data_IF_576552256673
#
_entry.id   IF_576552256673
#
_cell.length_a   1.000
_cell.length_b   1.000
_cell.length_c   1.000
_cell.angle_alpha   90.00
_cell.angle_beta   90.00
_cell.angle_gamma   90.00
#
_symmetry.space_group_name_H-M   'P 1'
#
loop_
_entity.id
_entity.type
_entity.pdbx_description
1 polymer ?
#
# COMPACT_ATOMS: atom_id res chain seq x y z
N UNK A 1 15.29 7.17 45.39
CA UNK A 1 14.91 5.42 45.79
C UNK A 1 14.43 5.42 44.48
N UNK A 2 15.53 4.36 43.59
CA UNK A 2 15.53 3.79 42.42
C UNK A 2 13.77 3.47 41.76
N UNK A 3 13.51 4.86 40.73
CA UNK A 3 11.88 4.48 40.15
C UNK A 3 12.29 3.98 38.65
N UNK A 4 12.95 2.52 38.41
CA UNK A 4 13.06 1.60 37.45
C UNK A 4 11.75 1.10 37.00
N UNK A 5 10.66 2.01 36.50
CA UNK A 5 9.45 1.11 36.22
C UNK A 5 10.08 -0.37 35.48
N UNK A 6 9.38 -1.41 36.26
CA UNK A 6 9.90 -2.48 35.63
C UNK A 6 8.95 -2.92 33.98
N UNK A 7 9.31 -2.61 32.99
CA UNK A 7 8.98 -3.35 31.81
C UNK A 7 7.61 -4.06 32.01
N UNK A 8 7.58 -4.93 32.67
CA UNK A 8 6.02 -5.19 33.16
C UNK A 8 4.86 -4.58 33.65
N UNK A 9 4.98 -3.95 34.50
CA UNK A 9 4.18 -2.45 34.59
C UNK A 9 3.50 -1.93 33.47
N UNK A 10 4.35 -1.53 32.52
CA UNK A 10 3.81 -1.00 30.99
C UNK A 10 2.64 -1.80 30.39
N UNK A 11 3.17 -3.31 30.47
CA UNK A 11 1.99 -3.73 29.51
C UNK A 11 1.09 -4.00 30.42
N UNK A 12 1.10 -4.65 31.93
CA UNK A 12 -0.40 -4.61 32.69
C UNK A 12 -0.96 -3.33 32.45
N UNK A 13 -0.54 -2.37 33.04
CA UNK A 13 -1.22 -0.89 33.08
C UNK A 13 -2.17 -1.04 31.21
N UNK A 14 -1.32 -1.05 30.33
CA UNK A 14 -2.22 -0.96 28.81
C UNK A 14 -3.15 -2.37 28.40
N UNK A 15 -2.45 -3.33 29.61
CA UNK A 15 -4.03 -4.37 29.84
C UNK A 15 -5.46 -4.18 30.51
N UNK A 16 -4.86 -3.65 31.54
CA UNK A 16 -6.22 -3.30 32.64
C UNK A 16 -6.78 -1.52 31.48
N UNK A 17 -6.29 -1.09 31.00
CA UNK A 17 -6.48 -0.08 30.17
C UNK A 17 -7.52 -0.12 29.39
N UNK A 18 -6.85 -1.61 28.29
CA UNK A 18 -7.94 -2.30 27.30
C UNK A 18 -9.67 -2.78 28.06
N UNK A 19 -10.05 -2.83 29.39
CA UNK A 19 -10.89 -2.68 29.71
C UNK A 19 -12.34 -1.65 29.54
N UNK A 20 -11.66 -0.12 29.15
CA UNK A 20 -12.37 0.32 28.64
C UNK A 20 -13.30 0.12 26.98
N UNK A 21 -12.46 -0.89 26.49
CA UNK A 21 -12.79 -1.09 25.00
C UNK A 21 -14.28 -1.85 25.88
N UNK A 22 -14.66 -2.33 26.36
CA UNK A 22 -15.71 -3.24 26.32
C UNK A 22 -16.98 -2.26 26.52
N UNK A 23 -16.98 -1.47 26.57
CA UNK A 23 -17.95 -0.52 26.50
C UNK A 23 -18.30 -0.29 24.99
N UNK A 24 -17.57 -1.09 23.79
CA UNK A 24 -17.71 -0.33 22.26
C UNK A 24 -17.99 -2.13 22.25
N UNK A 25 -18.74 -1.93 21.08
CA UNK A 25 -19.85 -3.10 20.23
C UNK A 25 -18.41 -3.80 19.59
N UNK A 26 -18.69 -5.28 19.43
CA UNK A 26 -18.28 -6.13 19.29
C UNK A 26 -17.37 -6.51 18.14
N UNK A 27 -18.04 -5.30 17.32
CA UNK A 27 -17.24 -4.82 15.62
C UNK A 27 -16.33 -4.07 16.15
N UNK A 28 -16.52 -3.20 16.64
CA UNK A 28 -15.66 -1.64 16.85
C UNK A 28 -14.44 -2.22 17.78
N UNK A 29 -14.40 -2.85 18.87
CA UNK A 29 -13.54 -3.99 19.78
C UNK A 29 -12.62 -4.66 18.58
N UNK A 30 -12.99 -5.23 17.86
CA UNK A 30 -12.62 -5.60 16.63
C UNK A 30 -11.85 -5.42 15.49
N UNK A 31 -12.14 -4.13 15.36
CA UNK A 31 -11.56 -3.11 14.65
C UNK A 31 -10.10 -2.05 15.01
N UNK A 32 -10.55 -2.16 16.03
CA UNK A 32 -9.61 -1.01 17.44
C UNK A 32 -8.60 -2.22 17.67
N UNK A 33 -9.00 -3.23 18.01
CA UNK A 33 -8.01 -4.35 18.49
C UNK A 33 -6.62 -4.64 17.54
N UNK A 34 -7.27 -4.79 15.59
CA UNK A 34 -6.82 -4.58 14.87
C UNK A 34 -5.67 -3.42 14.34
N UNK A 35 -6.25 -2.49 14.94
CA UNK A 35 -5.55 -1.33 14.59
C UNK A 35 -4.42 -0.55 15.97
N UNK A 36 -4.79 -1.21 16.81
CA UNK A 36 -4.11 -1.28 18.09
C UNK A 36 -2.73 -2.37 18.45
N UNK A 37 -3.34 -3.42 17.99
CA UNK A 37 -1.88 -4.58 17.78
C UNK A 37 -1.23 -4.26 16.76
N UNK A 38 -1.20 -3.96 15.34
CA UNK A 38 -0.80 -3.40 14.17
C UNK A 38 0.12 -2.39 14.62
N UNK A 39 -0.25 -1.42 15.24
CA UNK A 39 0.53 0.05 15.80
C UNK A 39 1.56 -0.52 16.58
N UNK A 40 0.91 -1.54 17.87
CA UNK A 40 1.97 -1.81 18.87
C UNK A 40 3.32 -3.08 18.46
N UNK A 41 2.38 -3.69 17.79
CA UNK A 41 3.52 -4.29 16.87
C UNK A 41 4.74 -3.56 16.16
N UNK A 42 4.21 -2.44 15.27
CA UNK A 42 5.09 -1.96 14.67
C UNK A 42 5.96 -1.03 15.86
N UNK A 43 5.75 -0.75 16.70
CA UNK A 43 6.49 -0.24 17.85
C UNK A 43 7.52 -1.14 18.64
N UNK A 44 7.04 -2.08 18.52
CA UNK A 44 7.76 -3.43 19.11
C UNK A 44 9.02 -3.39 17.89
N UNK A 45 8.74 -3.72 16.64
CA UNK A 45 9.91 -3.72 15.79
C UNK A 45 10.77 -2.60 15.08
N UNK A 46 10.14 -1.72 15.71
CA UNK A 46 11.36 0.13 15.94
C UNK A 46 12.08 -0.47 17.12
N UNK A 47 11.29 -0.73 18.41
CA UNK A 47 12.49 -0.84 19.30
C UNK A 47 13.44 -1.97 19.29
N UNK A 48 13.51 -3.39 18.79
CA UNK A 48 13.84 -4.55 18.42
C UNK A 48 15.00 -3.37 17.37
N UNK A 49 14.63 -3.06 16.59
CA UNK A 49 15.55 -2.24 15.29
C UNK A 49 16.83 -1.49 16.50
N UNK A 50 16.02 -0.15 17.16
CA UNK A 50 16.99 0.54 18.15
C UNK A 50 17.58 -0.39 18.76
N UNK A 51 17.36 -1.58 19.63
CA UNK A 51 18.57 -2.22 20.11
C UNK A 51 19.43 -3.54 19.35
N UNK A 52 19.49 -3.11 18.02
CA UNK A 52 20.14 -4.26 17.05
C UNK A 52 19.59 -5.28 17.28
N UNK A 53 18.76 -6.03 18.06
CA UNK A 53 18.51 -7.51 17.99
C UNK A 53 17.79 -7.78 16.67
N UNK A 54 17.26 -7.36 15.68
CA UNK A 54 17.13 -7.65 13.96
C UNK A 54 18.03 -6.46 12.88
N UNK A 55 19.17 -7.43 12.97
CA UNK A 55 19.36 -6.68 11.75
C UNK A 55 19.19 -7.49 10.20
N UNK A 56 18.50 -6.99 9.47
CA UNK A 56 18.48 -7.79 8.24
C UNK A 56 18.82 -7.32 7.21
N UNK A 57 20.18 -7.15 6.55
CA UNK A 57 20.61 -6.56 5.43
C UNK A 57 19.44 -6.48 4.54
N UNK A 58 18.98 -4.69 4.13
CA UNK A 58 18.22 -4.82 3.51
C UNK A 58 16.57 -4.64 3.82
N UNK A 59 16.45 -5.22 4.64
CA UNK A 59 15.22 -5.65 5.56
C UNK A 59 13.56 -4.63 5.83
N UNK A 60 14.09 -3.24 5.40
CA UNK A 60 13.25 -2.44 4.63
C UNK A 60 12.59 -2.44 3.33
N UNK A 61 13.67 -3.04 2.11
CA UNK A 61 13.03 -3.43 0.90
C UNK A 61 11.84 -4.96 1.21
N UNK A 62 12.64 -5.59 1.67
CA UNK A 62 11.89 -6.70 1.92
C UNK A 62 10.65 -6.59 2.81
N UNK A 63 10.33 -5.99 3.70
CA UNK A 63 9.17 -5.58 4.54
C UNK A 63 8.33 -4.69 3.85
N UNK A 64 8.44 -3.74 2.95
CA UNK A 64 7.83 -2.78 2.07
C UNK A 64 7.47 -3.25 1.15
N UNK A 65 8.15 -4.41 0.59
CA UNK A 65 7.81 -5.39 -0.83
C UNK A 65 6.62 -6.08 -0.27
N UNK A 66 6.71 -7.38 0.76
CA UNK A 66 5.72 -7.92 1.50
C UNK A 66 4.57 -7.32 1.88
N UNK A 67 4.61 -6.15 2.24
CA UNK A 67 3.32 -4.74 2.37
C UNK A 67 2.41 -4.66 1.46
N UNK A 68 3.63 -4.32 -0.01
CA UNK A 68 3.21 -4.01 -1.12
C UNK A 68 2.81 -5.00 -1.73
N UNK A 69 2.95 -6.28 -1.84
CA UNK A 69 2.21 -7.79 -2.24
C UNK A 69 0.90 -8.24 -1.71
N UNK A 70 0.62 -7.37 -0.78
CA UNK A 70 -0.63 -7.60 0.45
C UNK A 70 -1.32 -6.47 0.07
N UNK A 71 -0.99 -5.30 -0.17
CA UNK A 71 -2.12 -4.14 -0.36
C UNK A 71 -2.09 -4.05 -1.92
N UNK A 72 -1.41 -4.39 -3.16
CA UNK A 72 -2.17 -4.40 -4.32
C UNK A 72 -2.86 -5.62 -4.64
N UNK A 73 -2.31 -7.17 -3.84
CA UNK A 73 -3.51 -8.37 -4.25
C UNK A 73 -4.98 -7.24 -3.82
N UNK A 74 -4.97 -7.26 -2.42
CA UNK A 74 -6.09 -7.03 -1.78
C UNK A 74 -6.62 -5.34 -2.66
N UNK A 75 -6.43 -4.60 -2.84
CA UNK A 75 -7.06 -3.53 -3.52
C UNK A 75 -7.98 -4.27 -4.98
N UNK A 76 -7.01 -5.27 -5.82
CA UNK A 76 -7.34 -5.92 -6.69
C UNK A 76 -8.62 -6.64 -6.56
N UNK A 77 -8.36 -7.21 -5.89
CA UNK A 77 -8.97 -8.54 -5.22
C UNK A 77 -9.87 -8.65 -4.06
N UNK A 78 -9.26 -7.95 -3.19
CA UNK A 78 -9.94 -8.19 -2.21
C UNK A 78 -10.35 -6.49 -1.86
N UNK A 79 -10.55 -5.08 -1.83
CA UNK A 79 -10.89 -4.15 -1.77
C UNK A 79 -11.27 -3.51 -0.06
N UNK A 80 -12.31 -4.66 -0.05
CA UNK A 80 -13.04 -3.99 1.75
C UNK A 80 -12.11 -4.79 2.59
N UNK A 81 -10.85 -5.51 2.70
CA UNK A 81 -9.67 -5.43 3.40
C UNK A 81 -8.88 -4.10 3.78
N UNK A 82 -9.34 -3.03 2.72
CA UNK A 82 -8.22 -2.04 3.39
C UNK A 82 -9.53 -0.99 3.39
N UNK A 83 -8.60 0.60 4.62
CA UNK A 83 -9.56 1.59 4.11
C UNK A 83 -10.15 1.60 2.90
N UNK A 84 -11.19 2.55 3.16
CA UNK A 84 -12.03 3.24 1.56
C UNK A 84 -10.96 4.46 0.99
N UNK A 85 -10.84 5.27 2.37
CA UNK A 85 -10.02 6.51 1.84
C UNK A 85 -8.40 5.89 0.95
N UNK A 86 -7.86 4.85 1.27
CA UNK A 86 -6.79 4.46 1.20
C UNK A 86 -6.84 3.98 -0.02
N UNK A 87 -8.31 2.79 -0.59
CA UNK A 87 -8.73 2.02 -1.96
C UNK A 87 -8.75 3.42 -3.02
N UNK A 88 -9.73 4.75 -2.45
CA UNK A 88 -9.65 6.10 -3.56
C UNK A 88 -8.10 6.53 -3.61
N UNK A 89 -7.47 7.24 -2.87
CA UNK A 89 -5.99 7.34 -3.18
C UNK A 89 -5.56 6.03 -3.94
N UNK A 90 -5.46 4.70 -3.92
CA UNK A 90 -4.62 3.65 -4.28
C UNK A 90 -5.40 3.90 -5.88
N UNK A 91 -6.59 4.00 -6.32
CA UNK A 91 -6.97 4.16 -7.27
C UNK A 91 -6.93 5.44 -8.19
N UNK A 92 -6.78 6.96 -7.57
CA UNK A 92 -6.38 8.15 -8.10
C UNK A 92 -5.30 7.63 -8.14
N UNK A 93 -3.64 7.66 -7.61
CA UNK A 93 -2.51 7.59 -7.81
C UNK A 93 -1.74 6.71 -8.50
N UNK A 94 -2.69 5.47 -9.18
CA UNK A 94 -2.46 4.53 -10.46
C UNK A 94 -2.93 4.87 -11.30
N UNK A 95 -4.02 5.95 -12.15
CA UNK A 95 -4.26 6.47 -13.03
C UNK A 95 -4.70 5.41 -14.13
N UNK A 96 -5.53 4.19 -13.69
CA UNK A 96 -6.05 3.05 -14.39
C UNK A 96 -7.22 3.88 -13.98
N UNK A 97 -7.76 3.23 -15.25
CA UNK A 97 -9.22 3.25 -15.70
C UNK A 97 -10.29 2.76 -14.41
N UNK A 98 -11.22 3.61 -13.75
CA UNK A 98 -11.54 2.56 -12.62
C UNK A 98 -13.12 1.29 -13.09
N UNK A 99 -13.30 1.22 -14.39
CA UNK A 99 -13.69 -0.16 -15.18
C UNK A 99 -12.63 -1.09 -14.91
N UNK A 100 -11.43 -0.71 -15.18
CA UNK A 100 -10.12 -2.04 -15.34
C UNK A 100 -9.98 -2.74 -14.16
N UNK A 101 -10.60 -2.05 -12.72
CA UNK A 101 -9.91 -3.09 -11.46
C UNK A 101 -11.40 -4.46 -11.34
N UNK A 102 -12.66 -3.81 -11.04
CA UNK A 102 -13.94 -4.56 -11.11
C UNK A 102 -13.94 -5.76 -12.25
N UNK A 103 -13.68 -5.31 -13.55
CA UNK A 103 -13.35 -6.45 -14.90
C UNK A 103 -12.58 -7.19 -14.36
N UNK A 104 -11.01 -7.24 -13.91
CA UNK A 104 -10.25 -7.62 -13.44
C UNK A 104 -10.40 -8.88 -12.45
N UNK A 105 -11.22 -8.29 -11.35
CA UNK A 105 -11.42 -8.93 -10.43
C UNK A 105 -12.53 -10.15 -11.01
N UNK A 106 -13.39 -9.85 -11.37
CA UNK A 106 -14.52 -10.38 -12.53
C UNK A 106 -13.85 -11.61 -13.12
N UNK A 107 -13.36 -11.18 -14.20
CA UNK A 107 -12.79 -11.90 -14.82
C UNK A 107 -11.83 -13.38 -14.10
N UNK A 108 -11.06 -12.84 -13.14
CA UNK A 108 -10.09 -13.56 -12.15
C UNK A 108 -11.32 -14.72 -11.17
N UNK A 109 -12.50 -14.50 -11.03
CA UNK A 109 -13.51 -14.74 -10.15
C UNK A 109 -14.83 -15.79 -10.95
N UNK A 110 -14.99 -15.60 -12.03
CA UNK A 110 -16.28 -16.13 -12.35
C UNK A 110 -15.74 -16.51 -13.86
N UNK A 111 -14.39 -16.18 -14.27
CA UNK A 111 -13.96 -16.71 -15.87
C UNK A 111 -14.70 -15.42 -17.16
N UNK A 112 -15.15 -14.38 -16.21
CA UNK A 112 -15.97 -13.76 -17.14
C UNK A 112 -16.10 -12.59 -17.19
N UNK A 113 -15.92 -11.44 -17.86
CA UNK A 113 -16.44 -9.71 -17.57
C UNK A 113 -17.42 -9.23 -18.90
N UNK A 114 -18.32 -8.13 -18.16
CA UNK A 114 -19.28 -7.69 -18.80
C UNK A 114 -18.75 -6.88 -19.93
N UNK A 115 -19.62 -6.95 -21.13
CA UNK A 115 -19.23 -5.65 -22.29
C UNK A 115 -19.42 -4.39 -21.99
N UNK A 116 -20.03 -3.90 -20.65
CA UNK A 116 -20.33 -2.78 -20.75
C UNK A 116 -19.01 -2.16 -20.18
N UNK A 117 -17.71 -2.53 -19.12
CA UNK A 117 -16.75 -1.84 -18.68
C UNK A 117 -15.87 -1.62 -20.44
N UNK A 118 -16.31 -2.81 -21.31
CA UNK A 118 -15.37 -2.45 -22.63
C UNK A 118 -16.20 -1.22 -23.46
N UNK A 119 -17.55 -0.82 -23.38
CA UNK A 119 -18.22 0.21 -23.67
C UNK A 119 -17.92 1.13 -23.62
N UNK A 120 -17.62 1.37 -21.94
CA UNK A 120 -17.43 2.53 -21.57
C UNK A 120 -15.60 2.85 -21.88
N UNK A 121 -14.70 2.01 -21.96
CA UNK A 121 -13.36 2.07 -22.32
C UNK A 121 -13.38 2.96 -23.78
N UNK A 122 -14.45 2.36 -24.45
CA UNK A 122 -14.54 2.81 -25.76
C UNK A 122 -15.31 4.21 -26.18
N UNK A 123 -16.11 4.99 -25.12
CA UNK A 123 -16.72 5.90 -25.00
C UNK A 123 -16.54 6.99 -24.32
N UNK A 124 -15.75 6.68 -23.69
CA UNK A 124 -15.42 7.83 -22.64
C UNK A 124 -13.76 7.91 -22.09
N UNK A 125 -12.88 6.92 -22.96
CA UNK A 125 -11.52 7.22 -22.89
C UNK A 125 -10.62 7.29 -23.75
N UNK A 126 -11.58 8.26 -25.21
CA UNK A 126 -10.34 8.16 -26.18
C UNK A 126 -9.93 7.12 -26.72
N UNK A 127 -9.51 5.67 -26.84
CA UNK A 127 -8.71 5.16 -27.41
C UNK A 127 -7.99 5.33 -28.35
N UNK A 128 -6.58 4.99 -28.61
CA UNK A 128 -6.58 5.04 -30.12
C UNK A 128 -6.99 3.99 -30.74
N UNK A 129 -6.95 4.40 -32.47
CA UNK A 129 -7.31 3.69 -33.60
C UNK A 129 -7.54 2.47 -33.40
N UNK A 130 -6.11 1.86 -32.75
CA UNK A 130 -5.86 0.34 -33.04
C UNK A 130 -6.74 0.05 -31.26
N UNK A 131 -6.33 0.63 -30.30
CA UNK A 131 -6.89 0.06 -29.20
C UNK A 131 -8.42 -0.04 -29.57
N UNK A 132 -9.07 1.15 -29.96
CA UNK A 132 -10.94 1.08 -30.29
C UNK A 132 -10.95 0.29 -31.63
N UNK A 133 -9.89 -0.43 -32.06
CA UNK A 133 -10.37 -2.03 -33.37
C UNK A 133 -10.14 -3.12 -32.50
N UNK A 134 -9.04 -3.19 -31.55
CA UNK A 134 -9.29 -4.24 -30.77
C UNK A 134 -10.65 -4.15 -29.53
N UNK A 135 -10.89 -3.26 -29.34
CA UNK A 135 -12.13 -3.26 -28.29
C UNK A 135 -13.62 -3.31 -29.55
N UNK A 136 -13.94 -3.34 -30.30
CA UNK A 136 -14.66 -3.54 -31.71
C UNK A 136 -14.89 -4.84 -31.34
N UNK A 137 -13.63 -5.27 -31.86
CA UNK A 137 -13.39 -6.91 -32.30
C UNK A 137 -13.94 -7.89 -31.23
N UNK A 138 -13.19 -7.31 -29.94
CA UNK A 138 -13.60 -8.53 -28.38
C UNK A 138 -15.43 -8.04 -28.07
N UNK A 139 -15.75 -6.79 -28.46
CA UNK A 139 -17.07 -7.05 -28.56
C UNK A 139 -17.99 -7.32 -29.51
N UNK A 140 -17.69 -7.34 -30.72
CA UNK A 140 -18.25 -7.95 -31.70
C UNK A 140 -18.23 -9.42 -31.02
N UNK A 141 -17.06 -10.58 -31.02
CA UNK A 141 -17.31 -11.63 -30.54
C UNK A 141 -17.47 -12.12 -29.33
N UNK A 142 -17.98 -11.16 -28.66
CA UNK A 142 -19.02 -11.92 -27.61
C UNK A 142 -20.51 -11.60 -27.28
N UNK A 143 -20.92 -10.68 -28.59
CA UNK A 143 -22.14 -10.56 -29.14
C UNK A 143 -22.52 -11.90 -30.06
N UNK A 144 -21.71 -12.53 -30.79
CA UNK A 144 -20.93 -13.79 -31.32
C UNK A 144 -21.61 -14.96 -30.66
N UNK A 145 -21.61 -14.83 -29.05
CA UNK A 145 -21.28 -16.21 -28.40
C UNK A 145 -19.82 -17.15 -28.81
N UNK A 146 -19.21 -16.10 -29.43
CA UNK A 146 -17.79 -16.67 -29.09
C UNK A 146 -17.13 -17.00 -27.95
N UNK A 147 -17.23 -17.24 -27.09
CA UNK A 147 -16.59 -17.19 -25.56
C UNK A 147 -15.31 -17.26 -25.26
N UNK A 148 -14.91 -16.76 -26.66
CA UNK A 148 -13.10 -16.49 -26.64
C UNK A 148 -12.84 -15.14 -25.73
N UNK A 149 -13.08 -15.42 -24.38
CA UNK A 149 -12.41 -14.45 -23.68
C UNK A 149 -11.27 -14.59 -23.26
N UNK A 150 -10.56 -13.48 -23.40
CA UNK A 150 -8.92 -13.19 -23.15
C UNK A 150 -8.59 -13.76 -21.44
N UNK A 151 -8.08 -15.03 -21.23
CA UNK A 151 -7.95 -15.41 -19.43
C UNK A 151 -7.30 -14.08 -18.63
N UNK A 152 -7.37 -12.95 -19.88
CA UNK A 152 -6.67 -11.70 -19.21
C UNK A 152 -7.62 -10.26 -18.96
N UNK A 153 -7.10 -9.16 -18.51
CA UNK A 153 -8.19 -8.17 -18.96
C UNK A 153 -7.35 -7.50 -20.01
N UNK A 154 -8.25 -6.89 -21.12
CA UNK A 154 -7.66 -6.64 -22.64
C UNK A 154 -6.26 -5.48 -22.18
N UNK A 155 -5.15 -5.35 -22.66
CA UNK A 155 -4.35 -4.28 -22.59
C UNK A 155 -5.17 -2.42 -23.22
N UNK A 156 -5.75 -2.61 -23.97
CA UNK A 156 -6.83 -1.61 -24.64
C UNK A 156 -7.80 -0.82 -23.28
N UNK A 157 -8.37 -1.49 -22.85
CA UNK A 157 -9.31 -1.50 -21.32
C UNK A 157 -8.17 -1.05 -20.28
N UNK A 158 -6.94 -1.62 -19.85
CA UNK A 158 -6.33 -0.56 -19.00
C UNK A 158 -5.18 0.18 -19.59
N UNK A 159 -4.91 0.76 -20.76
CA UNK A 159 -3.98 1.79 -21.34
C UNK A 159 -4.95 2.03 -22.36
N UNK A 160 -6.08 2.92 -22.72
CA UNK A 160 -7.21 3.14 -23.75
C UNK A 160 -6.22 3.79 -24.73
N UNK A 161 -5.06 4.81 -24.68
CA UNK A 161 -4.80 6.19 -24.79
C UNK A 161 -3.27 5.61 -25.73
N UNK A 162 -2.51 4.76 -24.75
CA UNK A 162 -1.30 4.77 -25.68
C UNK A 162 -1.20 3.38 -25.50
N UNK A 163 -0.23 3.05 -26.33
CA UNK A 163 0.30 1.89 -27.04
C UNK A 163 1.50 1.28 -26.61
N UNK A 164 1.88 -0.16 -26.41
CA UNK A 164 3.07 -0.46 -25.85
C UNK A 164 3.57 -0.11 -24.45
N UNK A 165 4.38 -1.27 -24.09
CA UNK A 165 4.93 -1.29 -22.79
C UNK A 165 5.77 -0.23 -22.02
N UNK A 166 7.17 0.39 -23.20
CA UNK A 166 7.48 1.07 -22.61
C UNK A 166 6.96 2.65 -23.07
N UNK A 167 6.33 2.95 -24.06
CA UNK A 167 5.44 4.25 -24.09
C UNK A 167 4.52 4.76 -23.06
N UNK A 168 4.33 3.08 -22.23
CA UNK A 168 3.00 3.51 -21.30
C UNK A 168 3.85 3.66 -20.22
N UNK A 169 5.15 3.09 -19.67
CA UNK A 169 5.39 3.42 -18.90
C UNK A 169 6.42 4.70 -18.51
N UNK A 170 6.94 5.38 -19.45
CA UNK A 170 7.16 6.99 -19.80
C UNK A 170 5.93 7.85 -19.45
N UNK A 171 5.21 7.57 -20.27
CA UNK A 171 3.85 8.57 -19.95
C UNK A 171 3.14 8.26 -18.21
N UNK A 172 2.72 7.41 -18.47
CA UNK A 172 2.73 6.79 -16.61
C UNK A 172 3.87 7.94 -15.63
N UNK A 173 4.72 7.63 -16.04
CA UNK A 173 5.87 8.19 -15.00
C UNK A 173 5.89 9.46 -15.10
N UNK A 174 5.72 10.11 -15.98
CA UNK A 174 5.86 12.36 -16.32
C UNK A 174 4.52 12.34 -15.80
N UNK A 175 2.94 11.66 -15.91
CA UNK A 175 1.83 12.07 -15.32
C UNK A 175 1.42 12.06 -13.75
N UNK A 176 2.42 10.97 -13.54
CA UNK A 176 1.81 10.59 -11.69
C UNK A 176 3.12 11.76 -10.98
N UNK A 177 4.19 11.77 -11.86
CA UNK A 177 5.22 12.69 -10.83
C UNK A 177 4.86 14.29 -11.12
N UNK A 178 4.32 14.34 -12.51
CA UNK A 178 4.07 16.22 -12.24
C UNK A 178 2.27 15.77 -11.20
N UNK A 179 1.64 15.23 -11.64
CA UNK A 179 0.39 15.36 -10.46
C UNK A 179 0.51 15.04 -8.72
N UNK A 180 1.26 14.59 -8.32
CA UNK A 180 2.00 14.46 -7.12
C UNK A 180 2.77 15.40 -6.13
N UNK A 181 3.63 15.78 -7.16
CA UNK A 181 4.74 16.69 -7.03
C UNK A 181 4.20 18.32 -6.11
N UNK A 182 2.86 18.68 -6.38
CA UNK A 182 2.79 19.46 -5.80
C UNK A 182 2.25 19.42 -4.06
N UNK A 183 1.75 17.90 -3.91
CA UNK A 183 1.05 17.33 -2.76
C UNK A 183 2.94 17.15 -1.94
N UNK A 184 3.99 16.19 -2.24
CA UNK A 184 5.01 16.41 -1.68
C UNK A 184 5.45 17.49 -1.43
N UNK A 185 5.78 18.62 -2.81
CA UNK A 185 5.91 19.76 -2.18
C UNK A 185 5.63 20.72 -1.39
N UNK A 186 4.33 20.41 -1.21
CA UNK A 186 2.99 21.19 0.29
C UNK A 186 3.91 20.48 1.52
N UNK A 187 3.96 18.97 1.76
CA UNK A 187 4.57 18.46 2.76
C UNK A 187 5.81 18.61 3.24
N UNK A 188 6.84 18.93 1.79
CA UNK A 188 8.14 19.07 2.62
C UNK A 188 8.55 20.56 2.78
N UNK A 189 7.84 21.38 2.07
CA UNK A 189 8.06 23.16 2.28
C UNK A 189 7.30 23.36 3.84
N UNK A 190 6.43 23.07 3.88
CA UNK A 190 5.27 23.72 4.88
C UNK A 190 5.95 23.46 6.15
N UNK A 191 6.73 22.25 6.80
CA UNK A 191 7.74 22.20 7.84
C UNK A 191 9.07 22.76 7.68
N UNK A 192 9.65 22.84 6.82
CA UNK A 192 11.00 23.60 6.33
C UNK A 192 10.34 25.41 6.54
N UNK A 193 9.30 25.88 6.16
CA UNK A 193 9.05 26.96 6.48
C UNK A 193 8.62 27.33 7.73
N UNK A 194 7.83 26.55 8.47
CA UNK A 194 7.39 27.19 9.83
C UNK A 194 8.25 26.77 10.88
N UNK A 195 8.94 25.20 11.24
CA UNK A 195 9.76 24.36 11.95
C UNK A 195 11.20 25.24 11.71
N UNK A 196 11.64 25.10 10.45
CA UNK A 196 13.12 25.58 10.39
C UNK A 196 13.30 27.20 9.87
N UNK A 197 12.57 28.11 10.32
CA UNK A 197 12.78 29.52 10.11
C UNK A 197 14.14 30.17 9.92
N UNK A 198 14.87 29.84 11.24
CA UNK A 198 15.83 30.11 11.75
C UNK A 198 17.25 29.82 10.35
N UNK A 199 17.30 28.56 10.03
CA UNK A 199 18.22 27.54 8.87
C UNK A 199 17.76 28.20 7.49
N UNK A 200 16.29 28.33 7.59
CA UNK A 200 15.32 29.03 6.13
C UNK A 200 16.03 30.87 5.98
N UNK A 201 16.45 31.28 7.04
CA UNK A 201 17.16 32.56 6.77
C UNK A 201 18.35 33.28 6.88
N UNK A 202 19.48 31.93 7.19
CA UNK A 202 20.38 31.74 7.12
C UNK A 202 21.08 31.54 5.92
N UNK A 203 20.36 30.49 5.14
CA UNK A 203 20.75 30.10 3.61
C UNK A 203 19.47 29.80 3.02
N UNK A 204 18.82 30.76 2.44
CA UNK A 204 17.51 30.72 1.65
C UNK A 204 17.62 29.51 0.66
N UNK A 205 18.99 29.86 -0.20
CA UNK A 205 18.99 29.17 -1.50
C UNK A 205 19.33 27.49 -1.43
N UNK A 206 19.85 27.01 -0.20
CA UNK A 206 20.49 25.77 0.11
C UNK A 206 19.05 25.16 0.48
N UNK A 207 18.48 26.01 1.22
CA UNK A 207 17.16 25.48 1.76
C UNK A 207 16.27 25.01 1.13
N UNK A 208 15.89 26.00 -0.24
CA UNK A 208 14.99 25.82 -1.06
C UNK A 208 15.38 24.51 -1.79
N UNK A 209 16.77 24.55 -2.22
CA UNK A 209 17.45 23.56 -3.21
C UNK A 209 17.27 22.45 -2.99
N UNK A 210 17.24 22.22 -1.46
CA UNK A 210 17.73 20.29 -0.47
C UNK A 210 16.08 20.43 -0.43
N UNK A 211 15.02 20.75 -0.04
CA UNK A 211 13.32 20.90 0.03
C UNK A 211 12.84 20.61 -1.26
N UNK A 212 12.68 21.15 -2.21
CA UNK A 212 13.10 21.01 -4.02
C UNK A 212 13.51 19.47 -4.39
N UNK A 213 14.48 19.44 -4.51
CA UNK A 213 15.20 17.69 -4.48
C UNK A 213 14.49 16.58 -3.63
N UNK A 214 14.15 16.81 -2.38
CA UNK A 214 13.32 15.69 -1.76
C UNK A 214 12.11 15.98 -2.29
N UNK A 215 10.91 17.00 -2.70
CA UNK A 215 10.04 16.99 -3.54
C UNK A 215 10.34 15.76 -4.66
N UNK A 216 11.08 16.25 -5.45
CA UNK A 216 11.49 15.75 -6.69
C UNK A 216 11.90 14.61 -6.41
N UNK A 217 12.65 14.07 -5.28
CA UNK A 217 13.04 12.39 -5.19
C UNK A 217 11.51 11.58 -4.64
N UNK A 218 10.73 12.39 -4.09
CA UNK A 218 9.58 11.63 -3.53
C UNK A 218 8.49 11.32 -4.73
N UNK A 219 8.26 12.38 -5.08
CA UNK A 219 7.63 12.09 -6.91
C UNK A 219 8.39 11.09 -7.61
N UNK A 220 9.54 11.13 -7.36
CA UNK A 220 10.09 10.21 -8.24
C UNK A 220 9.89 8.51 -8.06
N UNK A 221 10.31 8.38 -6.18
CA UNK A 221 9.62 7.14 -5.72
C UNK A 221 8.09 6.81 -5.95
N UNK A 222 6.96 7.74 -6.05
CA UNK A 222 5.82 6.90 -6.44
C UNK A 222 5.62 6.70 -7.86
N UNK A 223 6.29 7.37 -8.95
CA UNK A 223 6.03 7.46 -9.87
C UNK A 223 6.93 6.37 -10.03
N UNK A 224 7.92 5.58 -9.93
CA UNK A 224 9.07 4.43 -10.19
C UNK A 224 7.91 3.30 -9.61
N UNK A 225 7.23 3.27 -8.39
CA UNK A 225 6.14 2.26 -7.62
C UNK A 225 4.90 2.15 -8.46
N UNK A 226 4.67 3.30 -9.08
CA UNK A 226 3.46 2.61 -10.17
C UNK A 226 3.69 2.38 -11.76
N UNK A 227 5.11 2.85 -12.35
CA UNK A 227 5.54 2.26 -13.24
C UNK A 227 5.64 0.56 -13.19
N UNK A 228 6.98 0.07 -12.16
CA UNK A 228 7.19 -1.00 -11.91
C UNK A 228 5.84 -1.94 -11.79
N UNK A 229 4.89 -1.79 -11.49
CA UNK A 229 3.58 -2.51 -11.00
C UNK A 229 2.80 -2.21 -12.40
N UNK A 230 2.44 -1.78 -13.16
CA UNK A 230 2.21 -1.24 -15.08
C UNK A 230 2.98 -2.05 -15.53
N UNK A 231 4.36 -2.15 -15.35
CA UNK A 231 4.86 -2.67 -16.57
C UNK A 231 4.80 -4.15 -16.26
N UNK A 232 5.54 -4.51 -15.18
CA UNK A 232 4.95 -6.11 -14.59
C UNK A 232 3.39 -6.77 -15.02
N UNK A 233 2.49 -5.73 -14.61
CA UNK A 233 0.99 -6.17 -15.04
C UNK A 233 0.56 -6.68 -16.81
N UNK A 234 1.59 -5.53 -17.41
CA UNK A 234 1.29 -5.22 -18.74
C UNK A 234 2.25 -6.73 -19.19
N UNK A 235 3.40 -6.67 -18.55
CA UNK A 235 4.57 -7.75 -19.52
C UNK A 235 4.15 -8.84 -18.91
N UNK A 236 3.88 -9.18 -17.83
CA UNK A 236 3.45 -10.65 -17.80
C UNK A 236 2.09 -11.31 -18.77
N UNK A 237 1.15 -10.48 -18.96
CA UNK A 237 -0.19 -10.68 -20.30
C UNK A 237 0.80 -11.39 -21.46
N UNK A 238 1.65 -9.55 -21.68
CA UNK A 238 2.10 -9.71 -23.39
C UNK A 238 3.14 -10.99 -23.21
N UNK A 239 4.00 -11.21 -22.45
CA UNK A 239 4.71 -12.68 -22.40
C UNK A 239 3.52 -14.20 -22.53
N UNK A 240 2.43 -13.95 -22.03
CA UNK A 240 1.52 -15.15 -21.47
C UNK A 240 0.69 -15.19 -23.57
N UNK A 241 0.62 -13.99 -23.96
CA UNK A 241 0.47 -13.65 -25.84
C UNK A 241 1.02 -13.90 -26.41
N UNK A 242 2.34 -13.63 -25.68
CA UNK A 242 3.12 -13.89 -27.69
C UNK A 242 3.83 -15.41 -27.19
N UNK A 243 3.86 -16.14 -26.13
CA UNK A 243 4.66 -17.10 -26.14
C UNK A 243 4.11 -18.14 -25.05
N UNK A 244 2.80 -18.28 -25.25
CA UNK A 244 1.92 -19.24 -24.25
C UNK A 244 2.07 -21.02 -24.80
N UNK A 245 2.40 -20.71 -26.33
CA UNK A 245 2.18 -22.43 -26.59
C UNK A 245 3.98 -23.03 -26.62
N UNK A 246 5.10 -22.12 -26.01
CA UNK A 246 6.59 -22.30 -26.13
C UNK A 246 6.71 -22.44 -24.30
N UNK A 247 5.64 -22.04 -23.30
CA UNK A 247 6.12 -21.84 -21.89
C UNK A 247 5.57 -22.89 -21.30
N UNK A 248 6.24 -23.89 -20.05
CA UNK A 248 5.58 -24.32 -19.18
C UNK A 248 4.39 -24.13 -18.31
N UNK A 249 3.68 -24.91 -18.22
CA UNK A 249 2.22 -24.80 -18.24
C UNK A 249 1.94 -24.05 -16.75
N UNK A 250 2.57 -24.51 -15.85
CA UNK A 250 3.40 -23.85 -14.93
C UNK A 250 3.56 -22.54 -14.72
N UNK A 251 4.08 -21.46 -15.65
CA UNK A 251 4.55 -20.67 -15.92
C UNK A 251 3.32 -19.81 -16.64
N UNK A 252 2.51 -20.18 -17.49
CA UNK A 252 1.88 -19.61 -17.99
C UNK A 252 0.31 -19.47 -17.17
N UNK A 253 0.25 -20.65 -16.57
CA UNK A 253 -0.86 -20.23 -15.26
C UNK A 253 -0.32 -19.07 -14.27
N UNK A 254 0.78 -19.26 -13.73
CA UNK A 254 1.14 -18.49 -12.84
C UNK A 254 1.04 -16.77 -13.79
N UNK A 255 1.46 -16.49 -14.66
CA UNK A 255 1.18 -15.25 -15.59
C UNK A 255 0.09 -14.95 -15.19
N UNK A 256 -1.11 -15.68 -15.54
CA UNK A 256 -2.67 -14.52 -15.34
C UNK A 256 -3.23 -15.37 -13.64
N UNK A 257 -2.30 -15.47 -12.71
CA UNK A 257 -2.82 -16.31 -11.96
C UNK A 257 -2.99 -14.85 -10.82
N UNK A 258 -4.00 -15.03 -10.41
CA UNK A 258 -3.67 -14.10 -9.00
C UNK A 258 -2.67 -13.78 -7.71
N UNK A 259 -2.01 -14.44 -8.23
CA UNK A 259 -0.46 -14.73 -7.14
C UNK A 259 0.39 -14.05 -8.34
N UNK A 260 0.08 -13.81 -9.10
CA UNK A 260 1.44 -12.91 -9.77
C UNK A 260 0.68 -11.71 -9.86
N UNK A 261 -0.26 -10.85 -9.25
CA UNK A 261 -0.86 -9.91 -8.57
C UNK A 261 -0.31 -8.68 -7.42
N UNK A 262 0.56 -10.64 -6.32
CA UNK A 262 1.16 -10.35 -4.99
C UNK A 262 2.95 -10.09 -5.46
N UNK A 263 2.77 -11.18 -6.14
CA UNK A 263 4.73 -10.97 -6.91
C UNK A 263 4.59 -9.13 -7.32
N UNK A 264 3.80 -8.79 -8.42
CA UNK A 264 3.70 -7.04 -8.86
C UNK A 264 4.06 -6.19 -7.37
N UNK A 265 3.41 -6.76 -6.54
CA UNK A 265 3.72 -5.65 -5.57
C UNK A 265 4.54 -6.02 -4.79
N UNK A 266 5.18 -6.86 -5.00
CA UNK A 266 6.00 -7.26 -4.25
C UNK A 266 7.75 -6.08 -4.88
N UNK A 267 7.75 -6.88 -6.20
CA UNK A 267 8.54 -6.40 -6.98
C UNK A 267 8.89 -4.97 -6.85
N UNK A 268 7.63 -3.73 -6.04
CA UNK A 268 7.18 -2.52 -6.27
C UNK A 268 8.36 -2.10 -4.99
N UNK A 269 9.17 -2.79 -4.47
CA UNK A 269 9.99 -2.54 -3.30
C UNK A 269 11.42 -2.05 -3.95
N UNK A 270 11.46 -2.28 -5.11
CA UNK A 270 12.56 -1.67 -6.17
C UNK A 270 12.34 -0.59 -5.79
N UNK A 271 11.27 0.41 -5.94
CA UNK A 271 11.27 1.78 -6.26
C UNK A 271 11.58 2.44 -4.83
N UNK A 272 11.90 1.83 -3.18
CA UNK A 272 12.80 2.51 -2.20
C UNK A 272 13.95 2.92 -2.80
N UNK A 273 14.61 2.43 -3.36
CA UNK A 273 15.97 2.19 -3.78
C UNK A 273 16.13 4.27 -4.56
N UNK A 274 14.91 4.54 -5.11
CA UNK A 274 14.93 6.11 -5.34
C UNK A 274 14.98 7.38 -4.41
N UNK A 275 14.22 6.74 -3.11
CA UNK A 275 14.18 7.31 -1.84
C UNK A 275 15.23 7.36 -0.89
N UNK A 276 15.46 8.39 -0.27
CA UNK A 276 16.64 8.38 0.80
C UNK A 276 16.62 7.42 1.73
N UNK A 277 17.39 6.98 2.17
CA UNK A 277 17.85 5.80 3.25
C UNK A 277 17.19 5.93 4.77
N UNK A 278 17.16 7.11 5.23
CA UNK A 278 16.81 6.97 6.55
C UNK A 278 14.83 7.45 6.40
N UNK A 279 14.37 7.90 5.40
CA UNK A 279 12.96 7.87 4.68
C UNK A 279 12.65 6.12 4.72
N UNK A 280 13.02 5.22 3.32
CA UNK A 280 13.00 3.93 3.22
C UNK A 280 12.56 3.49 4.60
N UNK A 281 13.01 3.24 5.98
CA UNK A 281 12.55 2.75 6.91
C UNK A 281 10.72 3.76 7.40
N UNK A 282 10.61 4.45 7.32
CA UNK A 282 9.40 5.18 7.96
C UNK A 282 8.68 4.77 6.66
N UNK A 283 8.57 4.65 5.27
CA UNK A 283 7.44 4.21 4.47
C UNK A 283 7.63 2.91 4.73
N UNK A 284 8.70 1.91 4.88
CA UNK A 284 7.96 0.65 5.00
C UNK A 284 6.91 0.53 6.54
N UNK A 285 7.19 1.03 7.38
CA UNK A 285 6.72 0.93 8.96
C UNK A 285 5.20 1.99 8.76
N UNK A 286 5.05 2.56 7.54
CA UNK A 286 3.82 3.57 7.28
C UNK A 286 2.89 2.54 6.38
N UNK A 287 2.77 1.75 5.70
CA UNK A 287 2.46 0.85 4.65
C UNK A 287 2.36 -0.20 5.73
N UNK A 288 2.98 -0.99 6.43
CA UNK A 288 3.16 -2.14 7.19
C UNK A 288 1.70 -2.19 7.78
N UNK A 289 1.21 -1.51 8.78
CA UNK A 289 -0.01 -1.45 9.10
C UNK A 289 -1.53 -2.02 8.36
N UNK A 290 -1.60 -0.88 7.21
CA UNK A 290 -2.30 -1.67 6.23
C UNK A 290 -2.20 -2.31 5.42
N UNK A 291 -0.74 -3.22 5.43
CA UNK A 291 -0.56 -4.95 4.80
C UNK A 291 -1.17 -5.53 5.68
N UNK A 292 -0.69 -5.52 7.42
CA UNK A 292 -1.05 -6.42 8.03
C UNK A 292 -2.92 -6.24 8.31
N UNK A 293 -3.36 -5.38 8.60
CA UNK A 293 -4.95 -5.51 8.37
C UNK A 293 -5.20 -5.82 7.72
N UNK A 294 -5.17 -5.81 6.37
CA UNK A 294 -5.81 -6.51 4.73
C UNK A 294 -5.50 -7.74 5.44
N UNK A 295 -3.84 -8.24 5.66
CA UNK A 295 -3.85 -9.64 5.34
C UNK A 295 -4.98 -10.37 6.72
N UNK A 296 -5.24 -10.18 7.53
CA UNK A 296 -5.65 -10.49 8.87
C UNK A 296 -7.01 -10.65 8.80
N UNK A 297 -7.63 -9.08 7.80
CA UNK A 297 -9.18 -9.62 7.43
C UNK A 297 -9.20 -10.08 6.34
N UNK A 298 -8.09 -10.97 5.64
CA UNK A 298 -8.41 -11.94 4.29
C UNK A 298 -7.96 -13.35 5.42
N UNK A 299 -7.25 -13.61 5.76
CA UNK A 299 -6.51 -14.77 6.76
C UNK A 299 -8.42 -15.25 7.53
N UNK A 300 -9.17 -13.98 8.21
CA UNK A 300 -10.27 -14.80 8.75
C UNK A 300 -11.25 -14.78 7.96
N UNK A 301 -11.31 -14.08 6.39
CA UNK A 301 -12.76 -14.46 5.79
C UNK A 301 -11.71 -15.94 5.00
N UNK A 302 -10.74 -16.16 4.65
CA UNK A 302 -10.61 -17.72 4.37
C UNK A 302 -10.42 -18.85 5.57
N UNK A 303 -10.69 -17.90 6.32
CA UNK A 303 -10.70 -19.24 7.69
C UNK A 303 -10.11 -20.31 8.13
N UNK A 304 -8.51 -19.05 7.91
CA UNK A 304 -7.02 -19.92 8.30
C UNK A 304 -7.16 -19.49 9.79
N UNK A 305 -7.95 -18.51 10.54
CA UNK A 305 -7.70 -18.26 11.54
C UNK A 305 -8.76 -19.13 12.40
N UNK A 306 -8.44 -19.87 14.02
CA UNK A 306 -9.41 -20.43 14.36
C UNK A 306 -10.36 -18.99 15.06
N UNK A 307 -11.32 -19.78 16.00
CA UNK A 307 -12.14 -18.66 16.33
C UNK A 307 -11.71 -18.95 17.84
N UNK A 308 -11.33 -17.45 18.42
CA UNK A 308 -10.69 -17.84 19.86
C UNK A 308 -11.95 -17.44 20.52
N UNK A 309 -12.71 -17.65 21.80
CA UNK A 309 -13.45 -17.07 22.59
C UNK A 309 -12.41 -16.22 23.04
N UNK A 310 -12.98 -14.74 23.15
CA UNK A 310 -12.53 -13.47 23.66
C UNK A 310 -11.78 -13.05 22.28
N UNK A 311 -11.11 -13.20 21.31
CA UNK A 311 -10.68 -12.55 20.31
C UNK A 311 -10.63 -11.43 20.46
N UNK A 312 -11.40 -10.55 19.90
CA UNK A 312 -11.30 -9.07 20.05
C UNK A 312 -10.91 -8.57 21.68
N UNK A 313 -11.49 -8.69 22.42
CA UNK A 313 -10.65 -8.62 23.45
C UNK A 313 -9.42 -8.88 23.61
N UNK A 314 -8.82 -9.38 23.55
CA UNK A 314 -7.55 -10.21 23.48
C UNK A 314 -6.42 -9.27 22.49
N UNK A 315 -7.32 -8.86 21.28
CA UNK A 315 -6.34 -8.07 20.61
C UNK A 315 -6.50 -6.86 20.83
N UNK A 316 -7.37 -6.51 21.68
CA UNK A 316 -7.05 -4.87 21.96
C UNK A 316 -6.29 -4.73 23.08
N UNK A 317 -6.49 -6.05 24.24
CA UNK A 317 -5.35 -6.02 25.47
C UNK A 317 -4.08 -6.27 24.65
N UNK A 318 -3.68 -6.82 23.82
CA UNK A 318 -2.33 -7.31 23.05
C UNK A 318 -2.09 -5.93 22.57
N UNK A 319 -2.56 -5.38 22.02
CA UNK A 319 -2.38 -3.65 21.28
C UNK A 319 -2.11 -2.61 22.10
N UNK A 320 -2.90 -2.45 23.40
CA UNK A 320 -3.06 -1.68 24.27
C UNK A 320 -2.10 -1.55 24.89
N UNK A 321 -1.51 -2.74 25.69
CA UNK A 321 -0.09 -3.53 26.77
C UNK A 321 0.95 -3.18 25.86
N UNK A 322 1.41 -4.02 24.24
CA UNK A 322 2.22 -3.30 23.26
C UNK A 322 2.47 -1.92 23.11
N UNK A 323 1.73 -1.07 22.82
CA UNK A 323 1.32 0.45 22.65
C UNK A 323 1.72 1.34 24.00
N UNK A 324 1.18 0.89 25.01
CA UNK A 324 1.98 0.91 26.37
C UNK A 324 3.54 0.73 26.77
N UNK A 325 3.63 -0.26 26.52
CA UNK A 325 5.08 -0.63 26.84
C UNK A 325 5.95 0.08 25.65
N UNK A 326 6.22 0.53 24.28
CA UNK A 326 6.40 1.51 23.31
C UNK A 326 6.30 2.48 24.05
N UNK A 327 5.23 2.82 24.80
CA UNK A 327 5.33 4.40 25.45
C UNK A 327 6.06 4.74 26.34
N UNK A 328 6.02 3.51 27.49
CA UNK A 328 6.68 4.22 28.88
C UNK A 328 8.16 4.04 28.67
N UNK A 329 8.81 3.22 27.70
CA UNK A 329 10.13 3.12 27.57
C UNK A 329 10.71 3.14 26.52
N UNK A 330 10.46 3.49 24.98
CA UNK A 330 11.00 4.09 24.18
C UNK A 330 10.18 4.97 23.50
N UNK A 331 9.80 5.76 24.03
CA UNK A 331 8.92 7.23 23.29
C UNK A 331 9.08 7.98 21.97
N UNK A 332 10.26 7.70 21.99
CA UNK A 332 11.43 7.84 20.68
C UNK A 332 10.81 7.22 19.15
N UNK A 333 10.19 5.90 19.74
CA UNK A 333 10.10 4.63 18.59
C UNK A 333 8.73 5.30 18.21
N UNK A 334 7.68 5.85 18.72
CA UNK A 334 6.36 6.48 18.74
C UNK A 334 6.12 7.38 17.48
N UNK A 335 5.90 7.83 16.37
CA UNK A 335 5.39 8.94 15.56
C UNK A 335 5.37 10.01 16.26
N UNK A 336 6.37 10.95 15.78
CA UNK A 336 6.61 12.46 16.03
C UNK A 336 5.15 13.02 16.18
N UNK A 337 4.08 12.76 15.50
CA UNK A 337 3.09 13.40 15.89
C UNK A 337 2.03 13.08 17.34
N UNK A 338 2.18 11.83 17.51
CA UNK A 338 1.84 11.45 18.93
C UNK A 338 2.95 11.67 19.93
N UNK A 339 4.30 11.99 20.07
CA UNK A 339 5.22 12.30 20.76
C UNK A 339 4.46 13.84 21.20
N UNK A 340 4.74 14.66 20.27
CA UNK A 340 4.12 16.40 20.55
C UNK A 340 2.79 16.60 20.62
N UNK A 341 1.59 16.03 20.30
CA UNK A 341 0.23 15.57 21.12
C UNK A 341 0.04 15.39 23.02
N UNK A 342 0.69 14.37 22.92
CA UNK A 342 0.91 13.23 23.93
C UNK A 342 1.29 14.60 24.77
N UNK A 343 2.98 14.95 24.32
CA UNK A 343 3.48 15.68 25.24
C UNK A 343 2.53 17.27 25.54
N UNK A 344 2.20 17.92 25.35
CA UNK A 344 1.23 18.77 25.29
C UNK A 344 -0.22 18.62 26.17
N UNK A 345 -0.68 17.67 25.94
CA UNK A 345 -1.98 17.01 26.65
C UNK A 345 -1.78 16.36 27.95
N UNK A 346 -0.47 16.00 28.49
CA UNK A 346 -0.41 15.24 29.26
C UNK A 346 0.86 15.51 30.27
N UNK A 347 2.15 16.71 29.54
CA UNK A 347 2.82 16.89 30.39
C UNK A 347 3.65 16.22 30.68
N UNK A 348 5.14 16.86 31.39
CA UNK A 348 6.24 15.69 31.41
C UNK A 348 5.86 15.36 32.95
N UNK A 349 5.92 14.20 33.04
CA UNK A 349 6.75 13.34 34.01
C UNK A 349 8.03 12.99 34.05
N UNK A 350 8.20 13.32 35.21
CA UNK A 350 10.03 13.39 35.74
C UNK A 350 10.34 12.43 36.17
#
# INVERSE_FOLDING_TARGET
MDGKHKRWHAWVAGAISSLGSLIETRSNRLALGQQLTVRGLHGMYRSCKSRNWISIPYGEFVIFGLACGQIMYAWIMSPDTIPKAYNDWIQQASKVPPEAIPMHRQLVRTGTYNSQSLLTSLAQRKPTPKNKLRLLKLLQDLQNGENRLLPYIPPAVLNPWVEGILPMAIERFYMIFLDILPVYASLHFIPALTLKRKQFSEDPGEAVLRTTLSSFRSSAFLATFVVIYHSWFSSKHALYRLHKDNLPSWLSNFLISKESLWVGGFLTCASLAVEEKKRRSELAMYVLPKAMESAWTTARRKKWLPHIPLGPELLVMFGTASLMQAYTHEPQVLSGLVHTLIYQFIGNVH
#
